data_IF_913062197463
#
_entry.id   IF_913062197463
#
_cell.length_a   1.000
_cell.length_b   1.000
_cell.length_c   1.000
_cell.angle_alpha   90.00
_cell.angle_beta   90.00
_cell.angle_gamma   90.00
#
_symmetry.space_group_name_H-M   'P 1'
#
loop_
_entity.id
_entity.type
_entity.pdbx_description
1 polymer ?
#
# COMPACT_ATOMS: atom_id res chain seq x y z
N UNK A 1 62.98 64.40 -1.04
CA UNK A 1 61.96 65.45 -0.55
C UNK A 1 61.01 64.19 -0.28
N UNK A 2 60.51 63.93 1.37
CA UNK A 2 59.84 63.40 1.94
C UNK A 2 58.41 63.62 1.20
N UNK A 3 57.41 62.59 1.47
CA UNK A 3 56.33 62.07 2.22
C UNK A 3 55.71 60.66 2.20
N UNK A 4 55.92 60.29 3.61
CA UNK A 4 55.31 58.97 3.90
C UNK A 4 53.70 58.97 3.28
N UNK A 5 52.50 58.05 3.46
CA UNK A 5 51.47 57.26 3.69
C UNK A 5 51.16 55.98 3.87
N UNK A 6 51.03 55.99 4.69
CA UNK A 6 50.95 54.24 5.55
C UNK A 6 49.17 54.54 5.22
N UNK A 7 48.51 53.12 4.74
CA UNK A 7 47.32 52.66 4.46
C UNK A 7 46.94 51.66 4.76
N UNK A 8 46.73 51.08 6.20
CA UNK A 8 46.14 49.63 6.19
C UNK A 8 44.83 49.49 6.36
N UNK A 9 44.33 48.33 5.50
CA UNK A 9 43.19 47.73 5.40
C UNK A 9 42.86 46.42 4.65
N UNK A 10 43.03 46.01 5.44
CA UNK A 10 42.31 44.21 5.47
C UNK A 10 41.12 44.45 5.81
N UNK A 11 40.42 42.94 4.83
CA UNK A 11 38.93 42.45 4.95
C UNK A 11 38.31 43.23 4.44
N UNK A 12 37.89 42.82 2.90
CA UNK A 12 36.57 42.21 2.35
C UNK A 12 35.92 41.05 2.53
N UNK A 13 34.93 41.44 3.61
CA UNK A 13 33.64 40.43 4.37
C UNK A 13 32.64 40.37 3.42
N UNK A 14 32.96 39.84 2.19
CA UNK A 14 32.07 38.98 1.68
C UNK A 14 30.78 37.99 1.85
N UNK A 15 29.85 38.84 2.67
CA UNK A 15 28.40 38.02 2.99
C UNK A 15 27.41 37.60 2.03
N UNK A 16 28.16 36.02 1.36
CA UNK A 16 27.28 35.51 0.80
C UNK A 16 25.86 35.18 1.25
N UNK A 17 25.16 35.93 1.21
CA UNK A 17 23.49 36.17 1.38
C UNK A 17 23.09 34.81 0.81
N UNK A 18 23.54 33.13 1.75
CA UNK A 18 22.69 31.59 1.31
C UNK A 18 21.50 31.77 1.67
N UNK A 19 20.65 32.59 0.78
CA UNK A 19 19.21 32.54 0.51
C UNK A 19 19.60 30.68 0.09
N UNK A 20 18.79 29.94 1.67
CA UNK A 20 18.83 28.53 1.40
C UNK A 20 16.94 28.14 1.05
N UNK A 21 17.32 28.50 -0.50
CA UNK A 21 15.89 28.07 -0.66
C UNK A 21 15.18 26.54 -0.03
N UNK A 22 14.69 27.01 0.79
CA UNK A 22 14.05 25.69 1.21
C UNK A 22 12.74 25.22 0.78
N UNK A 23 12.82 24.71 -0.53
CA UNK A 23 11.81 23.83 -1.25
C UNK A 23 12.81 22.70 -0.62
N UNK A 24 12.02 22.08 0.00
CA UNK A 24 12.05 20.23 0.14
C UNK A 24 12.03 20.14 -1.33
N UNK A 25 12.44 19.31 -1.72
CA UNK A 25 12.55 18.49 -3.32
C UNK A 25 11.04 17.41 -2.58
N UNK A 26 10.17 18.40 -3.59
CA UNK A 26 9.03 17.35 -3.95
C UNK A 26 9.64 16.01 -4.28
N UNK A 27 9.17 14.98 -2.77
CA UNK A 27 9.57 13.71 -3.26
C UNK A 27 8.58 12.94 -4.50
N UNK A 28 9.62 13.00 -5.50
CA UNK A 28 8.87 12.19 -6.68
C UNK A 28 8.66 11.01 -6.58
N UNK A 29 7.11 11.36 -6.55
CA UNK A 29 6.29 9.86 -6.45
C UNK A 29 6.49 8.85 -7.35
N UNK A 30 7.57 8.15 -7.75
CA UNK A 30 7.86 7.13 -8.70
C UNK A 30 7.07 6.48 -8.46
N UNK A 31 6.50 5.52 -9.65
CA UNK A 31 5.39 4.35 -9.45
C UNK A 31 5.97 2.93 -8.64
N UNK A 32 5.53 2.97 -7.48
CA UNK A 32 5.73 1.94 -6.90
C UNK A 32 5.58 0.67 -7.42
N UNK A 33 7.28 -0.06 -6.86
CA UNK A 33 7.26 -1.13 -7.96
C UNK A 33 6.96 -2.44 -6.39
N UNK A 34 5.60 -3.31 -7.12
CA UNK A 34 5.14 -4.07 -5.99
C UNK A 34 5.69 -5.27 -6.29
N UNK A 35 6.20 -6.46 -5.82
CA UNK A 35 6.83 -7.53 -6.38
C UNK A 35 5.85 -8.72 -4.98
N UNK A 36 5.43 -8.75 -4.34
CA UNK A 36 5.21 -9.41 -3.15
C UNK A 36 3.88 -8.60 -2.57
N UNK A 37 2.92 -9.46 -2.45
CA UNK A 37 1.69 -8.86 -1.65
C UNK A 37 1.52 -10.50 -0.91
N UNK A 38 1.45 -9.85 0.99
CA UNK A 38 0.85 -10.56 1.61
C UNK A 38 -0.22 -10.26 2.33
N UNK A 39 -1.43 -11.30 2.11
CA UNK A 39 -2.59 -11.28 3.82
C UNK A 39 -2.81 -12.13 4.47
N UNK A 40 -2.76 -11.67 5.87
CA UNK A 40 -2.37 -12.66 7.22
C UNK A 40 -4.12 -12.00 7.43
N UNK A 41 -5.00 -13.29 8.11
CA UNK A 41 -5.82 -12.91 8.42
C UNK A 41 -5.97 -14.04 9.69
N UNK A 42 -5.81 -13.06 11.01
CA UNK A 42 -5.71 -13.42 12.40
C UNK A 42 -7.37 -13.40 13.05
N UNK A 43 -7.84 -15.22 13.40
CA UNK A 43 -9.27 -15.53 13.87
C UNK A 43 -9.20 -14.15 14.74
N UNK A 44 -10.61 -13.85 14.93
CA UNK A 44 -10.68 -12.59 16.46
C UNK A 44 -10.99 -12.89 17.43
N UNK A 45 -11.39 -14.75 17.65
CA UNK A 45 -11.55 -15.67 18.68
C UNK A 45 -10.38 -16.59 18.37
N UNK A 46 -10.62 -18.30 18.80
CA UNK A 46 -9.68 -18.84 18.69
C UNK A 46 -9.36 -19.51 17.04
N UNK A 47 -8.52 -19.37 16.30
CA UNK A 47 -8.43 -20.39 15.17
C UNK A 47 -6.73 -20.73 14.61
N UNK A 48 -7.11 -21.08 13.60
CA UNK A 48 -5.64 -21.15 12.97
C UNK A 48 -5.54 -19.68 11.90
N UNK A 49 -4.12 -18.70 11.84
CA UNK A 49 -4.03 -17.80 11.00
C UNK A 49 -4.00 -18.09 9.55
N UNK A 50 -4.70 -17.54 8.71
CA UNK A 50 -4.52 -17.83 7.02
C UNK A 50 -3.74 -16.58 6.65
N UNK A 51 -2.93 -17.45 5.72
CA UNK A 51 -2.15 -16.41 4.89
C UNK A 51 -1.96 -16.53 3.58
N UNK A 52 -2.25 -15.94 2.83
CA UNK A 52 -2.23 -15.54 1.41
C UNK A 52 -1.62 -15.13 1.00
N UNK A 53 0.19 -15.28 0.01
CA UNK A 53 0.87 -14.80 -0.48
C UNK A 53 1.13 -14.80 -1.76
N UNK A 54 1.16 -13.67 -2.62
CA UNK A 54 1.23 -13.85 -4.23
C UNK A 54 2.61 -13.50 -4.24
N UNK A 55 4.18 -13.42 -5.20
CA UNK A 55 5.50 -13.15 -5.61
C UNK A 55 5.89 -13.33 -6.93
N UNK A 56 5.52 -12.04 -7.20
CA UNK A 56 6.51 -12.00 -8.97
C UNK A 56 7.85 -10.91 -8.54
N UNK A 57 8.77 -11.88 -9.02
CA UNK A 57 10.14 -11.17 -8.80
C UNK A 57 10.58 -9.90 -10.07
N UNK A 58 10.18 -10.76 -11.18
CA UNK A 58 10.80 -10.71 -12.56
C UNK A 58 9.25 -9.68 -13.18
N UNK A 59 8.22 -9.26 -12.50
CA UNK A 59 7.36 -9.05 -12.78
C UNK A 59 6.71 -9.30 -13.93
N UNK A 60 5.69 -8.36 -15.07
CA UNK A 60 5.16 -8.75 -15.72
C UNK A 60 5.48 -8.97 -17.00
N UNK A 61 5.25 -10.09 -17.34
CA UNK A 61 5.97 -10.86 -18.96
C UNK A 61 7.35 -11.68 -18.55
N UNK A 62 7.81 -11.64 -17.18
CA UNK A 62 8.46 -12.49 -16.48
C UNK A 62 7.84 -13.90 -16.69
N UNK A 63 8.18 -14.61 -15.39
CA UNK A 63 7.99 -15.85 -15.09
C UNK A 63 6.64 -15.58 -14.56
N UNK A 64 5.94 -16.66 -14.21
CA UNK A 64 4.12 -16.66 -13.78
C UNK A 64 4.65 -16.46 -11.90
N UNK A 65 3.53 -15.66 -11.56
CA UNK A 65 3.82 -15.53 -9.94
C UNK A 65 3.58 -16.67 -9.21
N UNK A 66 4.34 -17.05 -8.03
CA UNK A 66 4.36 -18.32 -7.27
C UNK A 66 3.11 -17.38 -5.87
N UNK A 67 2.24 -17.92 -6.08
CA UNK A 67 1.31 -18.16 -4.95
C UNK A 67 1.00 -18.92 -4.05
N UNK A 68 0.77 -18.43 -2.49
CA UNK A 68 1.24 -19.69 -1.34
C UNK A 68 0.14 -19.44 -0.56
N UNK A 69 -0.22 -20.42 0.12
CA UNK A 69 -1.49 -20.60 1.24
C UNK A 69 -1.22 -21.51 2.32
N UNK A 70 -1.37 -20.45 3.79
CA UNK A 70 -1.10 -21.22 4.82
C UNK A 70 -2.93 -20.69 5.82
N UNK A 71 -3.02 -22.14 6.04
CA UNK A 71 -4.16 -21.99 6.98
C UNK A 71 -5.47 -22.27 5.95
N UNK A 72 -6.54 -23.05 6.80
CA UNK A 72 -7.69 -22.64 6.07
C UNK A 72 -8.77 -21.77 6.83
N UNK A 73 -9.66 -21.08 5.77
CA UNK A 73 -10.99 -20.12 5.99
C UNK A 73 -12.03 -20.88 6.15
N UNK A 74 -12.33 -20.55 7.86
CA UNK A 74 -13.74 -21.33 8.78
C UNK A 74 -14.75 -20.03 8.15
N UNK A 75 -15.88 -21.33 8.26
CA UNK A 75 -17.08 -20.67 7.59
C UNK A 75 -17.47 -19.95 9.44
N UNK A 76 -18.43 -18.90 9.38
CA UNK A 76 -18.58 -18.37 10.75
C UNK A 76 -17.68 -17.53 12.03
N UNK A 77 -16.90 -17.46 10.84
CA UNK A 77 -15.37 -16.82 11.39
C UNK A 77 -15.21 -15.38 10.70
N UNK A 78 -14.82 -14.36 12.05
CA UNK A 78 -14.34 -13.28 11.87
C UNK A 78 -12.87 -13.09 11.91
N UNK A 79 -12.40 -12.31 11.09
CA UNK A 79 -10.69 -12.32 11.13
C UNK A 79 -10.38 -10.91 11.10
N UNK A 80 -8.95 -10.57 11.96
CA UNK A 80 -8.46 -9.03 11.34
C UNK A 80 -7.54 -9.77 10.19
N UNK A 81 -7.49 -8.99 9.05
CA UNK A 81 -6.72 -9.00 8.28
C UNK A 81 -5.62 -7.68 8.39
N UNK A 82 -4.59 -8.00 7.56
CA UNK A 82 -3.29 -7.37 7.69
C UNK A 82 -2.58 -7.42 6.45
N UNK A 83 -2.62 -6.60 5.42
CA UNK A 83 -1.72 -6.82 4.28
C UNK A 83 -0.48 -6.15 4.59
N UNK A 84 0.91 -6.55 4.07
CA UNK A 84 2.26 -6.32 3.85
C UNK A 84 2.32 -6.16 2.13
N UNK A 85 2.77 -5.09 1.92
CA UNK A 85 3.35 -4.97 0.12
C UNK A 85 4.72 -4.79 0.06
N UNK A 86 5.80 -5.54 -0.64
CA UNK A 86 7.31 -5.29 -0.42
C UNK A 86 7.74 -5.41 -1.74
N UNK A 87 9.02 -4.35 -2.00
CA UNK A 87 9.76 -4.73 -3.61
C UNK A 87 10.85 -5.15 -3.09
N UNK A 88 10.75 -6.67 -3.50
CA UNK A 88 11.92 -7.88 -3.04
C UNK A 88 12.64 -7.73 -4.30
N UNK A 89 12.54 -7.09 -5.52
CA UNK A 89 13.58 -7.14 -6.41
C UNK A 89 14.89 -6.08 -5.99
N UNK A 90 14.61 -5.09 -5.48
CA UNK A 90 15.40 -4.62 -4.68
C UNK A 90 16.48 -5.48 -3.38
N UNK A 91 17.42 -5.14 -2.98
CA UNK A 91 18.05 -5.60 -2.35
C UNK A 91 19.15 -4.22 -1.26
N UNK A 92 18.63 -4.07 -0.04
CA UNK A 92 17.49 -4.95 1.07
C UNK A 92 16.61 -4.56 0.12
N UNK A 93 15.42 -5.58 0.58
CA UNK A 93 13.63 -5.84 0.05
C UNK A 93 13.27 -4.29 0.67
N UNK A 94 12.65 -3.60 -0.41
CA UNK A 94 11.77 -2.07 0.48
C UNK A 94 10.53 -2.66 0.57
N UNK A 95 9.86 -1.63 1.70
CA UNK A 95 9.01 -2.14 2.42
C UNK A 95 7.50 -1.03 1.96
N UNK A 96 7.23 -0.90 0.66
CA UNK A 96 5.91 -0.06 -0.04
C UNK A 96 5.12 -0.22 1.33
N UNK A 97 4.58 -1.10 2.05
CA UNK A 97 3.63 -1.07 3.16
C UNK A 97 3.75 0.28 3.70
N UNK A 98 4.94 0.70 4.12
CA UNK A 98 5.58 2.26 4.87
C UNK A 98 5.16 3.27 4.60
N UNK A 99 6.08 3.20 2.52
CA UNK A 99 5.17 4.24 1.77
C UNK A 99 3.64 4.62 1.57
N UNK A 100 2.91 3.22 1.39
CA UNK A 100 1.62 3.04 1.43
C UNK A 100 0.85 4.28 3.06
N UNK A 101 1.59 3.74 4.11
CA UNK A 101 1.31 3.98 5.47
C UNK A 101 1.54 5.40 5.38
N UNK A 102 2.76 5.92 5.14
CA UNK A 102 3.29 7.43 4.65
C UNK A 102 2.16 8.37 3.47
N UNK A 103 1.93 7.79 2.95
CA UNK A 103 1.01 8.39 1.33
C UNK A 103 -0.13 8.18 1.89
N UNK A 104 -0.93 7.78 2.71
CA UNK A 104 -2.48 7.23 2.93
C UNK A 104 -3.30 8.00 2.13
N UNK A 105 -3.42 9.20 2.53
CA UNK A 105 -4.31 9.69 0.99
C UNK A 105 -4.72 9.66 0.00
N UNK A 106 -3.01 8.88 -0.83
CA UNK A 106 -3.50 8.96 -2.14
C UNK A 106 -3.44 7.53 -2.43
N UNK A 107 -3.37 6.86 -1.61
CA UNK A 107 -3.54 4.99 -1.63
C UNK A 107 -4.95 4.50 -0.96
N UNK A 108 -5.25 3.56 -2.11
CA UNK A 108 -6.80 2.86 -1.44
C UNK A 108 -6.63 1.33 -1.79
N UNK A 109 -6.76 0.09 -1.26
CA UNK A 109 -7.07 -1.23 -1.84
C UNK A 109 -8.36 -1.52 -1.57
N UNK A 110 -8.72 -2.04 -2.90
CA UNK A 110 -10.19 -2.14 -2.96
C UNK A 110 -10.01 -4.21 -2.83
N UNK A 111 -11.30 -4.70 -2.52
CA UNK A 111 -11.68 -6.42 -2.84
C UNK A 111 -12.50 -6.70 -3.40
N UNK A 112 -12.17 -7.57 -4.12
CA UNK A 112 -13.49 -8.10 -4.76
C UNK A 112 -13.56 -9.86 -4.49
N UNK A 113 -14.32 -10.03 -3.92
CA UNK A 113 -14.86 -11.32 -3.90
C UNK A 113 -15.88 -12.19 -5.12
N UNK A 114 -15.51 -13.06 -5.34
CA UNK A 114 -16.60 -13.83 -6.70
C UNK A 114 -16.39 -15.43 -6.36
N UNK A 115 -17.32 -15.92 -7.73
CA UNK A 115 -17.57 -17.27 -7.21
C UNK A 115 -18.39 -18.33 -6.18
N UNK A 116 -18.24 -19.18 -5.62
CA UNK A 116 -19.07 -19.45 -4.55
C UNK A 116 -18.99 -19.14 -2.99
N UNK A 117 -17.96 -17.81 -3.12
CA UNK A 117 -17.64 -17.24 -1.83
C UNK A 117 -18.33 -16.04 -1.85
N UNK A 118 -18.67 -15.65 -2.77
CA UNK A 118 -19.79 -14.27 -3.30
C UNK A 118 -20.41 -14.35 -2.09
N UNK A 119 -20.52 -13.05 -1.20
CA UNK A 119 -21.84 -12.65 -0.33
C UNK A 119 -21.40 -13.87 0.70
N UNK A 120 -20.56 -14.83 1.32
CA UNK A 120 -19.97 -15.51 1.95
C UNK A 120 -19.12 -14.78 2.66
N UNK A 121 -17.93 -14.61 2.06
CA UNK A 121 -17.22 -13.36 2.48
C UNK A 121 -17.48 -12.59 2.48
N UNK A 122 -17.19 -11.11 3.66
CA UNK A 122 -17.57 -9.82 3.53
C UNK A 122 -16.33 -9.35 4.48
N UNK A 123 -15.86 -8.29 3.57
CA UNK A 123 -14.02 -7.41 4.32
C UNK A 123 -14.78 -5.92 4.24
N UNK A 124 -14.26 -5.58 5.29
CA UNK A 124 -14.55 -4.25 5.57
C UNK A 124 -13.39 -3.36 5.94
N UNK A 125 -13.08 -2.28 5.82
CA UNK A 125 -11.82 -1.40 6.18
C UNK A 125 -11.77 -1.04 7.72
N UNK A 126 -10.78 -1.55 8.20
CA UNK A 126 -10.38 -0.95 9.39
C UNK A 126 -9.24 -0.04 9.95
N UNK A 127 -9.58 0.50 8.90
CA UNK A 127 -8.22 1.83 8.44
C UNK A 127 -8.18 2.79 8.05
N UNK A 128 -8.35 4.02 8.04
CA UNK A 128 -8.36 5.43 7.64
C UNK A 128 -7.18 6.40 7.52
N UNK A 129 -7.51 7.01 6.94
CA UNK A 129 -6.28 7.92 6.62
C UNK A 129 -6.94 9.32 7.29
N UNK A 130 -6.47 10.65 7.44
CA UNK A 130 -6.15 12.09 8.13
C UNK A 130 -7.64 12.23 7.80
N UNK A 131 -7.82 11.88 6.40
CA UNK A 131 -9.50 12.31 5.93
C UNK A 131 -10.60 11.72 5.64
N UNK A 132 -10.43 10.58 6.97
CA UNK A 132 -11.42 9.46 7.32
C UNK A 132 -12.25 8.88 6.16
N UNK A 133 -11.08 8.69 4.92
CA UNK A 133 -11.57 7.71 4.19
C UNK A 133 -10.58 6.75 3.79
N UNK A 134 -11.21 4.78 3.34
CA UNK A 134 -10.45 3.73 3.92
C UNK A 134 -9.23 3.51 3.12
N UNK A 135 -8.33 2.62 3.76
CA UNK A 135 -7.26 2.67 2.92
C UNK A 135 -6.64 1.31 2.82
N UNK A 136 -6.90 0.36 3.61
CA UNK A 136 -7.16 -1.27 3.25
C UNK A 136 -6.21 -2.22 3.73
N UNK A 137 -5.55 -1.31 4.25
CA UNK A 137 -3.93 -2.39 4.73
C UNK A 137 -4.20 -2.95 5.62
N UNK A 138 -5.76 -2.73 6.62
CA UNK A 138 -6.05 -3.27 7.30
C UNK A 138 -7.73 -3.62 7.34
N UNK A 139 -8.13 -4.91 7.50
CA UNK A 139 -9.64 -4.85 7.07
C UNK A 139 -10.30 -5.91 8.21
N UNK A 140 -11.42 -5.90 8.65
CA UNK A 140 -12.25 -7.26 9.00
C UNK A 140 -13.10 -7.75 7.84
N UNK A 141 -12.86 -9.40 8.20
CA UNK A 141 -13.20 -10.08 7.11
C UNK A 141 -14.21 -11.35 8.07
N UNK A 142 -15.51 -11.27 7.50
CA UNK A 142 -16.46 -12.39 8.09
C UNK A 142 -16.75 -13.10 6.96
N UNK A 143 -17.07 -14.40 7.30
CA UNK A 143 -17.35 -15.66 6.80
C UNK A 143 -18.76 -15.96 7.31
N UNK A 144 -19.80 -16.70 6.47
CA UNK A 144 -21.32 -16.85 6.75
C UNK A 144 -21.74 -17.94 5.57
N UNK A 145 -20.52 -19.01 5.13
CA UNK A 145 -21.24 -20.58 4.35
C UNK A 145 -19.88 -20.96 3.98
N UNK A 146 -19.76 -22.24 3.64
CA UNK A 146 -18.92 -22.62 3.05
C UNK A 146 -18.93 -22.64 0.89
N UNK A 147 -17.33 -22.33 0.73
CA UNK A 147 -17.59 -22.35 -0.96
C UNK A 147 -16.21 -21.80 -1.28
N UNK A 148 -16.38 -22.35 -2.82
CA UNK A 148 -14.62 -21.44 -3.16
C UNK A 148 -15.23 -20.68 -4.49
N UNK A 149 -14.05 -19.74 -4.16
CA UNK A 149 -14.04 -18.62 -5.31
C UNK A 149 -12.93 -17.94 -5.11
N UNK A 150 -13.06 -16.74 -5.58
CA UNK A 150 -11.40 -16.01 -6.24
C UNK A 150 -11.78 -14.57 -4.90
N UNK A 151 -10.89 -13.92 -4.23
CA UNK A 151 -10.71 -12.64 -3.79
C UNK A 151 -9.56 -11.59 -4.32
N UNK A 152 -10.08 -11.09 -5.35
CA UNK A 152 -9.00 -9.76 -5.78
C UNK A 152 -8.82 -8.71 -5.13
N UNK A 153 -7.68 -8.47 -4.84
CA UNK A 153 -6.94 -7.09 -4.33
C UNK A 153 -6.02 -6.15 -5.45
N UNK A 154 -6.98 -5.11 -4.95
CA UNK A 154 -5.75 -4.12 -6.08
C UNK A 154 -5.95 -2.92 -5.09
N UNK A 155 -5.04 -2.57 -5.42
CA UNK A 155 -3.98 -1.14 -4.93
C UNK A 155 -3.90 0.10 -5.85
N UNK A 156 -5.06 1.13 -5.61
CA UNK A 156 -4.65 2.23 -6.76
C UNK A 156 -3.60 3.45 -5.80
N UNK A 157 -3.32 3.89 -6.73
CA UNK A 157 -2.91 5.27 -6.54
C UNK A 157 -3.18 6.28 -6.81
N UNK A 158 -3.46 7.49 -6.54
CA UNK A 158 -4.53 8.76 -6.78
C UNK A 158 -5.89 8.20 -7.24
N UNK A 159 -6.46 7.64 -6.40
CA UNK A 159 -8.09 7.61 -6.29
C UNK A 159 -8.92 8.60 -6.33
N UNK A 160 -9.92 9.22 -6.92
CA UNK A 160 -10.72 10.15 -6.16
C UNK A 160 -11.51 8.97 -4.87
N UNK A 161 -10.80 9.01 -4.11
CA UNK A 161 -11.72 8.25 -3.02
C UNK A 161 -12.99 9.21 -2.27
N UNK A 162 -13.31 10.48 -2.73
CA UNK A 162 -14.82 10.98 -2.62
C UNK A 162 -15.83 10.60 -3.75
N UNK A 163 -15.78 10.01 -4.65
CA UNK A 163 -16.42 10.05 -5.65
C UNK A 163 -17.61 8.15 -4.90
N UNK A 164 -18.39 8.17 -6.14
CA UNK A 164 -19.69 7.72 -5.62
C UNK A 164 -19.11 6.27 -5.57
N UNK A 165 -19.52 5.54 -3.96
CA UNK A 165 -18.98 4.06 -3.56
C UNK A 165 -17.60 3.75 -3.53
N UNK A 166 -16.67 4.87 -3.99
CA UNK A 166 -15.08 4.45 -3.90
C UNK A 166 -14.98 4.29 -2.32
N UNK A 167 -15.09 5.31 -1.43
CA UNK A 167 -14.89 4.91 0.05
C UNK A 167 -15.71 3.79 0.36
N UNK A 168 -16.70 3.15 0.21
CA UNK A 168 -17.13 1.88 0.37
C UNK A 168 -16.54 0.38 -0.63
N UNK A 169 -15.18 0.99 -0.66
CA UNK A 169 -14.65 -0.41 -1.56
C UNK A 169 -15.64 -0.33 -3.17
N UNK A 170 -16.54 0.25 -3.90
CA UNK A 170 -16.21 0.41 -5.24
C UNK A 170 -15.65 0.96 -6.18
N UNK A 171 -14.80 0.22 -6.52
CA UNK A 171 -13.39 0.67 -7.29
C UNK A 171 -13.69 1.50 -8.67
N UNK A 172 -15.19 1.19 -9.16
CA UNK A 172 -15.55 1.72 -10.43
C UNK A 172 -15.64 3.00 -11.16
N UNK A 173 -15.36 4.08 -10.07
CA UNK A 173 -15.36 5.34 -10.13
C UNK A 173 -13.95 5.77 -9.64
N UNK A 174 -13.09 5.26 -9.13
CA UNK A 174 -12.02 5.71 -8.32
C UNK A 174 -11.21 6.22 -9.20
N UNK A 175 -10.74 5.91 -10.30
CA UNK A 175 -9.80 6.16 -11.37
C UNK A 175 -8.42 5.73 -10.48
N UNK A 176 -7.27 6.36 -10.75
CA UNK A 176 -6.18 6.59 -10.25
C UNK A 176 -5.38 5.39 -11.31
N UNK A 177 -3.98 5.05 -10.99
CA UNK A 177 -3.48 3.79 -11.36
C UNK A 177 -3.05 2.76 -10.80
N UNK A 178 -2.80 1.75 -11.75
CA UNK A 178 -3.33 0.45 -10.71
C UNK A 178 -1.58 0.11 -10.92
N UNK A 179 -0.68 0.29 -9.09
CA UNK A 179 -0.02 -0.21 -9.05
C UNK A 179 -0.05 -1.76 -8.44
N UNK A 180 -0.85 -2.78 -8.38
CA UNK A 180 -0.98 -3.83 -8.30
C UNK A 180 -2.62 -3.96 -8.32
N UNK A 181 -2.32 -5.74 -9.14
CA UNK A 181 -3.49 -6.37 -8.90
C UNK A 181 -2.98 -7.51 -8.74
N UNK A 182 -3.66 -8.50 -7.82
CA UNK A 182 -3.57 -10.05 -7.38
C UNK A 182 -5.00 -10.92 -7.22
N UNK A 183 -4.98 -11.80 -7.85
CA UNK A 183 -5.92 -13.17 -7.61
C UNK A 183 -5.77 -14.27 -6.73
N UNK A 184 -6.53 -14.82 -5.51
CA UNK A 184 -6.00 -15.58 -4.89
C UNK A 184 -7.15 -16.17 -4.74
N UNK A 185 -7.50 -17.70 -5.00
CA UNK A 185 -8.45 -18.84 -4.95
C UNK A 185 -8.32 -18.67 -3.41
N UNK A 186 -9.53 -19.29 -3.25
CA UNK A 186 -10.26 -18.98 -1.78
C UNK A 186 -11.03 -20.33 -1.43
N UNK A 187 -10.96 -20.40 -0.33
CA UNK A 187 -12.38 -21.59 0.08
C UNK A 187 -12.49 -21.77 1.81
N UNK A 188 -13.71 -21.49 1.65
CA UNK A 188 -13.91 -21.40 3.03
C UNK A 188 -14.65 -22.56 3.27
N UNK A 189 -14.66 -23.13 4.84
CA UNK A 189 -15.14 -24.43 4.70
C UNK A 189 -15.92 -24.71 6.45
#
# INVERSE_FOLDING_TARGET
MNKKILTLGLSIFMLTLFSSCDKDPEVSNEEELITTVTYTLTPVTTGEIVTLTFKDIDGDGGNAPVITYTGELKTGTTYNGALSLLNEAENPAENITEEIEEEDEDHQLFFAVSGGAEGKMIISYDDKDANNQPVGLKTKVSTSGTGTGKLKITLRHLPNKTASGVSAGNITNAGGETDIEVNFDIVIK
#
